data_IF_096315247699
#
_entry.id   IF_096315247699
#
_cell.length_a   1.000
_cell.length_b   1.000
_cell.length_c   1.000
_cell.angle_alpha   90.00
_cell.angle_beta   90.00
_cell.angle_gamma   90.00
#
_symmetry.space_group_name_H-M   'P 1'
#
loop_
_entity.id
_entity.type
_entity.pdbx_description
1 polymer ?
#
# COMPACT_ATOMS: atom_id res chain seq x y z
N UNK A 1 -0.27 -21.80 12.09
CA UNK A 1 0.08 -20.97 11.93
C UNK A 1 -0.88 -19.94 11.75
N UNK A 2 -0.73 -18.79 12.51
CA UNK A 2 -2.04 -17.98 11.72
C UNK A 2 -1.65 -17.41 10.93
N UNK A 3 -2.96 -17.31 10.01
CA UNK A 3 -2.39 -16.61 8.74
C UNK A 3 -2.30 -14.75 8.88
N UNK A 4 -1.77 -14.52 7.83
CA UNK A 4 -1.77 -13.00 7.45
C UNK A 4 -2.73 -12.02 7.67
N UNK A 5 -3.01 -10.70 7.91
CA UNK A 5 -4.04 -10.35 7.31
C UNK A 5 -2.99 -8.88 6.26
N UNK A 6 -3.98 -8.28 5.38
CA UNK A 6 -2.77 -7.54 4.18
C UNK A 6 -3.91 -6.39 4.54
N UNK A 7 -3.25 -5.02 4.66
CA UNK A 7 -3.63 -4.04 4.44
C UNK A 7 -3.28 -2.94 3.17
N UNK A 8 -3.95 -2.80 2.41
CA UNK A 8 -4.22 -2.64 1.41
C UNK A 8 -4.34 -1.00 1.03
N UNK A 9 -3.31 -0.02 0.63
CA UNK A 9 -3.16 1.71 0.87
C UNK A 9 -3.01 1.93 -0.90
N UNK A 10 -2.97 3.60 -0.38
CA UNK A 10 -3.42 4.24 -2.04
C UNK A 10 -2.22 4.41 -3.09
N UNK A 11 -1.03 4.17 -2.18
CA UNK A 11 0.04 3.84 -3.52
C UNK A 11 0.22 2.66 -4.29
N UNK A 12 -0.78 1.46 -3.44
CA UNK A 12 -0.48 0.62 -4.26
C UNK A 12 -1.67 -0.45 -4.43
N UNK A 13 -2.95 0.59 -5.35
CA UNK A 13 -4.33 -0.17 -5.23
C UNK A 13 -4.36 -0.42 -6.76
N UNK A 14 -4.11 -1.73 -6.54
CA UNK A 14 -3.97 -2.12 -7.49
C UNK A 14 -4.52 -3.79 -7.67
N UNK A 15 -4.92 -4.70 -8.60
CA UNK A 15 -5.19 -5.90 -8.73
C UNK A 15 -3.40 -6.76 -8.62
N UNK A 16 -2.64 -6.09 -8.90
CA UNK A 16 -0.72 -6.68 -8.84
C UNK A 16 -0.70 -5.61 -7.95
N UNK A 17 -1.10 -5.47 -6.91
CA UNK A 17 -0.49 -5.52 -5.39
C UNK A 17 -0.09 -6.56 -4.97
N UNK A 18 1.20 -6.93 -4.65
CA UNK A 18 2.18 -7.84 -3.72
C UNK A 18 1.87 -8.45 -3.12
N UNK A 19 1.09 -8.03 -2.10
CA UNK A 19 0.67 -8.48 -0.97
C UNK A 19 -0.43 -9.10 -1.05
N UNK A 20 -1.62 -8.79 -2.27
CA UNK A 20 -2.84 -9.85 -2.81
C UNK A 20 -1.76 -10.98 -3.96
N UNK A 21 -1.20 -10.88 -4.88
CA UNK A 21 -0.03 -12.23 -4.95
C UNK A 21 0.32 -13.03 -4.38
N UNK A 22 0.87 -12.71 -3.14
CA UNK A 22 1.75 -13.65 -2.88
C UNK A 22 0.65 -14.56 -1.66
N UNK A 23 0.06 -13.83 -0.90
CA UNK A 23 -1.59 -14.12 -0.23
C UNK A 23 -2.59 -14.41 -0.91
N UNK A 24 -3.00 -14.60 -1.46
CA UNK A 24 -4.50 -14.70 -2.20
C UNK A 24 -5.80 -14.91 -1.35
N UNK A 25 -5.12 -15.80 -0.53
CA UNK A 25 -6.63 -16.28 0.19
C UNK A 25 -6.23 -16.02 1.77
N UNK A 26 -5.52 -14.64 1.68
CA UNK A 26 -5.04 -13.84 2.81
C UNK A 26 -6.51 -12.99 3.04
N UNK A 27 -7.14 -12.12 4.12
CA UNK A 27 -8.04 -11.11 4.89
C UNK A 27 -7.48 -10.19 4.32
N UNK A 28 -7.92 -9.40 3.14
CA UNK A 28 -7.57 -7.84 3.20
C UNK A 28 -8.45 -7.14 3.36
N UNK A 29 -7.63 -5.53 4.18
CA UNK A 29 -8.64 -4.50 4.51
C UNK A 29 -7.97 -3.12 3.55
N UNK A 30 -8.60 -2.36 3.12
CA UNK A 30 -8.90 -1.06 3.10
C UNK A 30 -9.31 -0.21 4.40
N UNK A 31 -9.04 0.97 4.75
CA UNK A 31 -9.10 2.07 5.51
C UNK A 31 -9.27 3.56 4.51
N UNK A 32 -10.31 4.03 4.96
CA UNK A 32 -10.60 5.42 4.75
C UNK A 32 -10.20 6.14 5.82
N UNK A 33 -9.17 6.95 5.58
CA UNK A 33 -8.16 7.15 6.71
C UNK A 33 -9.08 9.14 7.10
N UNK A 34 -9.95 8.82 7.78
CA UNK A 34 -10.32 10.43 8.10
C UNK A 34 -9.62 11.63 7.87
N UNK A 35 -8.53 11.10 8.62
CA UNK A 35 -7.40 12.15 8.95
C UNK A 35 -6.28 12.69 7.69
N UNK A 36 -6.37 12.00 6.46
CA UNK A 36 -5.96 12.18 5.73
C UNK A 36 -7.04 12.78 4.31
N UNK A 37 -8.22 12.28 4.52
CA UNK A 37 -9.07 12.85 3.64
C UNK A 37 -9.46 14.61 4.07
N UNK A 38 -9.47 14.60 5.53
CA UNK A 38 -9.89 16.08 5.71
C UNK A 38 -8.82 17.03 5.60
N UNK A 39 -7.11 16.56 5.58
CA UNK A 39 -6.00 16.90 5.66
C UNK A 39 -5.72 17.44 4.22
N UNK A 40 -5.85 16.33 2.84
CA UNK A 40 -5.67 16.98 1.38
C UNK A 40 -7.00 17.32 1.13
N UNK A 41 -8.51 17.22 2.01
CA UNK A 41 -9.48 17.80 0.94
C UNK A 41 -9.83 16.68 0.01
N UNK A 42 -9.97 15.82 -0.26
CA UNK A 42 -10.52 14.87 -1.30
C UNK A 42 -11.37 14.75 -1.91
N UNK A 43 -11.45 15.66 -2.93
CA UNK A 43 -12.59 15.61 -3.50
C UNK A 43 -13.68 14.43 -3.66
N UNK A 44 -15.08 14.81 -4.05
CA UNK A 44 -15.74 13.95 -4.17
C UNK A 44 -15.49 13.16 -5.36
N UNK A 45 -15.05 13.59 -6.41
CA UNK A 45 -14.35 12.34 -7.60
C UNK A 45 -13.45 11.69 -7.40
N UNK A 46 -12.63 12.39 -6.83
CA UNK A 46 -11.69 11.21 -5.86
C UNK A 46 -11.74 10.46 -5.71
N UNK A 47 -12.43 10.49 -4.19
CA UNK A 47 -13.27 9.44 -3.25
C UNK A 47 -14.13 8.54 -4.03
N UNK A 48 -15.13 8.68 -5.18
CA UNK A 48 -15.82 8.25 -5.65
C UNK A 48 -14.90 7.12 -6.89
N UNK A 49 -14.38 8.12 -7.76
CA UNK A 49 -12.72 6.88 -8.28
C UNK A 49 -12.13 5.79 -7.41
N UNK A 50 -11.68 6.39 -6.21
CA UNK A 50 -10.43 5.05 -5.52
C UNK A 50 -11.68 4.44 -4.86
N UNK A 51 -13.48 4.62 -4.44
CA UNK A 51 -14.21 3.29 -4.14
C UNK A 51 -14.07 2.44 -5.29
N UNK A 52 -14.40 3.09 -6.38
CA UNK A 52 -14.60 2.25 -7.33
C UNK A 52 -13.96 1.57 -8.33
N UNK A 53 -12.14 1.65 -7.68
CA UNK A 53 -11.32 0.86 -7.59
C UNK A 53 -11.56 -0.28 -6.84
N UNK A 54 -11.63 0.38 -5.51
CA UNK A 54 -11.89 -0.64 -4.57
C UNK A 54 -12.39 -2.18 -4.49
N UNK A 55 -13.81 -1.70 -5.64
CA UNK A 55 -15.00 -3.03 -5.73
C UNK A 55 -14.47 -4.10 -6.37
N UNK A 56 -13.42 -3.52 -7.14
CA UNK A 56 -12.77 -4.63 -8.20
C UNK A 56 -11.58 -5.63 -7.03
N UNK A 57 -11.47 -4.67 -5.98
CA UNK A 57 -10.28 -5.37 -5.39
C UNK A 57 -10.92 -6.81 -3.81
N UNK A 58 -10.54 -7.50 -3.74
CA UNK A 58 -11.14 -8.67 -2.76
C UNK A 58 -10.72 -7.73 -1.27
N UNK A 59 -11.24 -6.64 -0.91
CA UNK A 59 -10.51 -5.82 0.02
C UNK A 59 -12.25 -5.51 1.17
N UNK A 60 -11.73 -5.56 2.54
CA UNK A 60 -13.12 -5.26 3.24
C UNK A 60 -13.00 -3.80 3.66
N UNK A 61 -14.12 -2.75 3.35
CA UNK A 61 -13.48 -1.38 3.52
C UNK A 61 -14.09 -1.29 4.70
N UNK A 62 -13.23 -0.35 5.82
CA UNK A 62 -13.68 0.23 6.68
C UNK A 62 -13.10 1.97 6.68
N UNK A 63 -13.57 2.28 7.49
CA UNK A 63 -13.17 4.04 7.44
C UNK A 63 -12.32 4.11 9.39
N UNK A 64 -12.03 5.22 9.26
CA UNK A 64 -11.16 5.79 10.61
C UNK A 64 -9.62 5.99 11.04
N UNK A 65 -8.99 5.79 11.86
CA UNK A 65 -7.70 5.83 11.73
C UNK A 65 -7.32 4.27 11.52
N UNK A 66 -6.38 4.51 10.68
CA UNK A 66 -5.49 3.07 9.68
C UNK A 66 -5.32 2.17 11.02
N UNK A 67 -4.45 2.45 11.62
CA UNK A 67 -4.02 1.38 12.27
C UNK A 67 -4.67 0.57 13.39
N UNK A 68 -5.56 1.74 14.09
CA UNK A 68 -6.29 1.16 15.29
C UNK A 68 -7.72 0.49 14.14
N UNK A 69 -7.82 0.40 12.99
CA UNK A 69 -9.26 -0.22 12.00
C UNK A 69 -8.18 -2.01 11.84
N UNK A 70 -6.52 -1.63 10.98
CA UNK A 70 -6.07 -3.05 10.47
C UNK A 70 -5.41 -3.70 11.43
N UNK A 71 -5.21 -3.09 13.22
CA UNK A 71 -5.05 -4.23 14.36
C UNK A 71 -6.61 -4.49 14.74
N UNK A 72 -7.14 -3.76 14.57
CA UNK A 72 -8.83 -4.60 14.79
C UNK A 72 -9.19 -5.72 13.89
N UNK A 73 -9.03 -5.28 12.41
CA UNK A 73 -9.19 -6.45 11.05
C UNK A 73 -8.28 -7.83 11.81
N UNK A 74 -7.14 -7.33 12.35
CA UNK A 74 -5.90 -8.75 12.70
C UNK A 74 -6.86 -9.38 13.71
N UNK A 75 -7.08 -8.70 14.75
CA UNK A 75 -7.87 -9.53 15.89
C UNK A 75 -9.43 -10.69 15.76
N UNK A 76 -10.05 -9.31 15.22
CA UNK A 76 -10.89 -10.47 14.74
C UNK A 76 -10.80 -11.45 13.53
N UNK A 77 -9.47 -11.97 12.67
CA UNK A 77 -9.50 -12.53 11.68
C UNK A 77 -7.83 -13.60 12.73
N UNK A 78 -7.55 -13.71 13.83
CA UNK A 78 -6.68 -14.07 14.45
C UNK A 78 -5.27 -14.19 14.01
N UNK A 79 -5.17 -12.80 13.97
CA UNK A 79 -3.95 -12.99 12.84
C UNK A 79 -2.96 -12.00 13.46
N UNK A 80 -1.91 -12.15 13.44
CA UNK A 80 -0.25 -11.82 14.40
C UNK A 80 0.44 -11.20 13.16
N UNK A 81 0.33 -11.22 12.20
CA UNK A 81 0.89 -10.38 10.72
C UNK A 81 -0.13 -9.92 10.17
N UNK A 82 1.02 -8.40 9.60
CA UNK A 82 0.22 -7.39 8.39
C UNK A 82 1.20 -8.24 7.40
N UNK A 83 0.84 -7.98 6.18
CA UNK A 83 0.95 -8.03 4.91
C UNK A 83 0.61 -6.47 4.71
N UNK A 84 1.55 -6.01 4.04
CA UNK A 84 1.41 -4.56 3.06
C UNK A 84 2.37 -4.51 1.66
N UNK A 85 2.46 -3.07 0.89
CA UNK A 85 3.12 -3.23 -0.30
C UNK A 85 4.03 -1.84 0.54
N UNK A 86 5.56 -1.22 0.09
CA UNK A 86 5.85 -0.62 0.40
C UNK A 86 5.63 0.66 -0.39
N UNK A 87 5.53 2.04 0.43
CA UNK A 87 5.49 3.51 -0.19
C UNK A 87 6.30 4.31 0.76
N UNK A 88 6.55 5.22 -0.42
CA UNK A 88 7.77 6.78 -0.11
C UNK A 88 6.85 7.43 0.92
N UNK A 89 5.68 7.13 1.42
CA UNK A 89 5.06 8.34 1.74
C UNK A 89 5.18 8.16 3.37
N UNK A 90 5.19 9.94 3.85
CA UNK A 90 5.60 9.46 5.14
C UNK A 90 4.79 9.13 6.02
N UNK A 91 3.88 9.85 5.75
CA UNK A 91 2.28 9.23 6.62
C UNK A 91 2.47 7.36 6.70
N UNK A 92 3.07 6.43 5.41
CA UNK A 92 2.51 5.41 5.27
C UNK A 92 4.05 4.42 6.83
N UNK A 93 5.12 5.16 6.82
CA UNK A 93 6.36 4.60 7.90
C UNK A 93 5.78 4.95 9.32
N UNK A 94 4.93 6.40 9.51
CA UNK A 94 4.36 6.41 10.85
C UNK A 94 2.84 5.46 11.41
N UNK A 95 2.05 5.31 10.37
CA UNK A 95 1.44 3.87 10.17
C UNK A 95 2.24 2.62 10.44
N UNK A 96 2.93 1.83 9.99
CA UNK A 96 3.35 1.09 10.20
C UNK A 96 4.48 0.87 11.60
N UNK A 97 4.89 1.84 11.95
CA UNK A 97 5.39 2.20 13.41
C UNK A 97 4.03 2.49 14.24
N UNK A 98 2.64 2.20 14.20
CA UNK A 98 1.73 2.07 15.41
C UNK A 98 1.45 0.89 15.30
N UNK A 99 1.26 0.10 14.06
CA UNK A 99 0.86 -0.86 14.03
C UNK A 99 1.87 -2.12 14.48
N UNK A 100 3.20 -1.86 13.99
CA UNK A 100 4.77 -2.59 14.47
C UNK A 100 4.65 -2.92 16.15
N UNK A 101 4.03 -1.88 16.84
CA UNK A 101 3.95 -1.74 18.83
C UNK A 101 3.05 -3.46 18.79
N UNK A 102 2.22 -3.68 18.26
CA UNK A 102 1.18 -4.59 18.31
C UNK A 102 1.56 -6.38 17.57
N UNK A 103 1.95 -5.93 16.13
CA UNK A 103 1.85 -7.49 15.42
C UNK A 103 3.18 -7.30 14.69
N UNK A 104 3.48 -8.32 13.91
CA UNK A 104 4.40 -8.64 13.15
C UNK A 104 3.89 -7.30 11.41
N UNK A 105 5.16 -6.88 11.14
CA UNK A 105 4.58 -6.16 9.51
C UNK A 105 5.38 -6.36 8.56
N UNK A 106 5.47 -6.98 7.37
CA UNK A 106 6.29 -7.15 6.63
C UNK A 106 5.55 -6.26 5.32
N UNK A 107 6.40 -4.89 4.74
CA UNK A 107 6.36 -4.15 3.57
C UNK A 107 6.89 -5.09 2.42
N UNK A 108 6.21 -5.32 1.49
CA UNK A 108 6.76 -5.88 0.38
C UNK A 108 7.19 -4.94 -0.37
N UNK A 109 8.09 -5.14 -1.16
CA UNK A 109 8.93 -4.02 -2.57
C UNK A 109 7.93 -4.19 -3.41
N UNK A 110 7.60 -3.38 -4.43
CA UNK A 110 6.73 -2.94 -5.12
C UNK A 110 7.38 -3.18 -6.56
N UNK A 111 7.49 -3.72 -7.59
CA UNK A 111 8.03 -3.66 -8.96
C UNK A 111 8.63 -2.44 -9.75
N UNK A 112 9.85 -2.39 -9.66
CA UNK A 112 10.02 -1.30 -9.84
C UNK A 112 9.87 -1.01 -12.09
N UNK A 113 9.89 0.32 -12.28
CA UNK A 113 9.53 0.43 -13.62
C UNK A 113 10.59 -0.33 -14.40
N UNK A 114 12.12 -0.36 -13.79
CA UNK A 114 13.05 -1.04 -14.61
C UNK A 114 14.03 -1.04 -13.01
N UNK A 115 14.57 -2.20 -13.39
CA UNK A 115 15.97 -2.62 -12.70
C UNK A 115 17.28 -2.07 -13.33
N UNK A 116 17.95 -0.81 -11.86
CA UNK A 116 19.05 -0.70 -12.00
C UNK A 116 20.02 0.03 -10.92
N UNK A 117 20.83 -0.54 -10.72
CA UNK A 117 21.47 -0.88 -9.62
C UNK A 117 23.05 0.29 -9.78
N UNK A 118 22.81 1.21 -10.83
CA UNK A 118 23.66 2.28 -11.06
C UNK A 118 23.95 3.69 -10.63
N UNK A 119 24.43 4.75 -11.02
CA UNK A 119 24.32 5.75 -10.66
C UNK A 119 23.18 6.56 -11.47
N UNK A 120 22.26 7.20 -10.98
CA UNK A 120 21.31 7.65 -11.73
C UNK A 120 21.59 9.28 -11.12
N UNK A 121 21.42 10.64 -12.26
CA UNK A 121 21.54 11.68 -12.06
C UNK A 121 19.88 12.03 -11.45
N UNK A 122 19.56 12.26 -10.68
CA UNK A 122 17.95 12.49 -10.40
C UNK A 122 17.79 14.14 -10.54
N UNK A 123 18.49 14.72 -10.70
CA UNK A 123 18.19 16.50 -10.69
C UNK A 123 17.06 16.83 -11.64
N UNK A 124 17.44 15.87 -12.91
CA UNK A 124 16.81 16.53 -14.10
C UNK A 124 16.21 15.25 -14.56
N UNK A 125 14.42 15.28 -14.97
CA UNK A 125 13.62 14.32 -15.76
C UNK A 125 14.55 13.45 -16.90
N UNK A 126 15.31 14.48 -17.72
CA UNK A 126 15.92 13.68 -19.34
C UNK A 126 17.24 13.07 -18.83
N UNK A 127 17.73 13.07 -17.70
CA UNK A 127 19.08 12.75 -17.31
C UNK A 127 18.58 11.07 -17.18
N UNK A 128 17.65 11.09 -15.70
CA UNK A 128 17.09 9.49 -15.86
C UNK A 128 16.76 8.98 -16.97
N UNK A 129 15.80 9.74 -17.58
CA UNK A 129 15.06 9.14 -19.07
C UNK A 129 15.84 8.49 -19.87
N UNK A 130 17.19 9.26 -20.05
CA UNK A 130 18.30 8.85 -20.53
C UNK A 130 19.14 7.24 -20.45
N UNK A 131 18.91 6.91 -19.21
CA UNK A 131 19.28 5.57 -18.61
C UNK A 131 17.92 4.94 -18.71
N UNK A 132 16.88 5.00 -18.12
CA UNK A 132 16.06 4.36 -18.29
C UNK A 132 15.57 3.94 -19.44
N UNK A 133 15.37 4.62 -20.87
CA UNK A 133 15.09 4.04 -21.79
C UNK A 133 16.24 3.10 -22.29
N UNK A 134 17.11 2.38 -22.18
CA UNK A 134 18.11 1.66 -22.63
C UNK A 134 17.43 0.54 -22.40
N UNK A 135 17.14 0.23 -20.94
CA UNK A 135 16.22 -1.25 -20.73
C UNK A 135 14.85 -1.48 -20.10
N UNK A 136 13.95 0.02 -20.87
CA UNK A 136 12.79 -0.33 -20.74
C UNK A 136 11.99 -1.00 -22.29
N UNK A 137 12.64 -1.17 -23.61
CA UNK A 137 12.01 -1.23 -24.71
C UNK A 137 12.35 -2.51 -25.50
N UNK A 138 13.23 -3.48 -24.72
CA UNK A 138 13.04 -4.41 -25.35
C UNK A 138 11.82 -5.00 -25.63
#
# INVERSE_FOLDING_TARGET
MSQPIIWVHGDCLSPQNPALQEYPNAPAIWVWDDALIEEWQLSLKRLTFIYECLLELPVIIRRGNVAQEVLAFAQEHNANKVITAESPSPRFDAICDEIERSVELEALEVEPFFDYDGYIDLKRFSRYWKVAEKYVFE
#
